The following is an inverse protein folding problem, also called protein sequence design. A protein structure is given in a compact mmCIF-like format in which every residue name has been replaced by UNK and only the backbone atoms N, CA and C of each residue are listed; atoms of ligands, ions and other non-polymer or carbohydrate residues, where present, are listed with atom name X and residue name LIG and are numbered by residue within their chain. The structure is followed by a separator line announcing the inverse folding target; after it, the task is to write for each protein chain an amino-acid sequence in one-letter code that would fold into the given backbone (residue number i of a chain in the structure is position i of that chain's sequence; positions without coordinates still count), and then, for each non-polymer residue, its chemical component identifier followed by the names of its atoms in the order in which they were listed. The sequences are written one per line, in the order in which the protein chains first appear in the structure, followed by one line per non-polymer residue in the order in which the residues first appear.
data_IF_726390595701
#
_entry.id   IF_726390595701
#
_cell.length_a   1.000
_cell.length_b   1.000
_cell.length_c   1.000
_cell.angle_alpha   90.00
_cell.angle_beta   90.00
_cell.angle_gamma   90.00
#
_symmetry.space_group_name_H-M   'P 1'
#
loop_
_entity.id
_entity.type
_entity.pdbx_description
1 polymer ?
#
# COMPACT_ATOMS: atom_id res chain seq x y z
N UNK A 1 17.41 6.05 -1.64
CA UNK A 1 16.39 6.80 -2.87
C UNK A 1 16.62 7.94 -1.97
N UNK A 2 16.65 9.14 -2.48
CA UNK A 2 16.50 10.41 -2.48
C UNK A 2 14.70 10.85 -2.27
N UNK A 3 13.95 11.85 -2.01
CA UNK A 3 12.69 11.99 -2.24
C UNK A 3 12.56 12.49 -3.50
N UNK A 4 13.66 13.05 -4.29
CA UNK A 4 13.29 13.83 -5.83
C UNK A 4 13.25 12.33 -6.34
N UNK A 5 13.93 10.88 -6.32
CA UNK A 5 13.88 9.70 -6.93
C UNK A 5 12.45 9.34 -6.43
N UNK A 6 12.20 9.55 -5.88
CA UNK A 6 10.71 8.80 -5.53
C UNK A 6 9.48 9.87 -6.31
N UNK A 7 9.61 11.09 -6.24
CA UNK A 7 8.53 11.66 -6.78
C UNK A 7 9.18 11.61 -8.43
N UNK A 8 10.28 11.31 -9.06
CA UNK A 8 10.05 11.14 -10.12
C UNK A 8 9.27 9.87 -10.33
N UNK A 9 9.60 8.74 -9.89
CA UNK A 9 9.21 7.42 -9.89
C UNK A 9 7.81 7.11 -9.84
N UNK A 10 7.34 8.12 -9.13
CA UNK A 10 5.44 7.96 -8.82
C UNK A 10 4.90 9.18 -9.61
N UNK A 11 5.43 9.72 -10.68
CA UNK A 11 4.81 10.87 -11.17
C UNK A 11 3.97 11.06 -12.20
N UNK A 12 3.65 9.91 -13.11
CA UNK A 12 2.99 9.15 -13.64
C UNK A 12 1.69 8.56 -13.06
N UNK A 13 0.89 8.53 -13.38
CA UNK A 13 -0.61 7.87 -12.98
C UNK A 13 -1.05 6.73 -12.76
N UNK A 14 0.02 5.71 -13.49
CA UNK A 14 0.50 4.02 -13.65
C UNK A 14 0.34 3.37 -12.18
N UNK A 15 -0.34 2.19 -11.98
CA UNK A 15 0.19 1.46 -10.91
C UNK A 15 1.03 0.52 -11.27
N UNK A 16 2.63 1.17 -10.77
CA UNK A 16 3.94 -0.02 -10.87
C UNK A 16 3.80 -1.31 -10.21
N UNK A 17 2.78 -1.21 -9.03
CA UNK A 17 2.26 -2.80 -8.26
C UNK A 17 1.24 -3.59 -8.51
N UNK A 18 0.16 -2.56 -9.63
CA UNK A 18 -1.21 -3.32 -10.18
C UNK A 18 -2.27 -3.26 -8.48
N UNK A 19 -3.30 -2.87 -8.78
CA UNK A 19 -4.35 -2.52 -7.69
C UNK A 19 -4.66 -3.35 -6.60
N UNK A 20 -4.22 -4.79 -6.87
CA UNK A 20 -4.29 -6.18 -6.02
C UNK A 20 -3.45 -5.78 -4.74
N UNK A 21 -4.17 -6.22 -3.69
CA UNK A 21 -3.25 -6.06 -2.17
C UNK A 21 -2.12 -7.09 -2.19
N UNK A 22 -1.35 -6.59 -1.87
CA UNK A 22 0.10 -7.46 -1.07
C UNK A 22 -0.88 -9.16 -1.01
N UNK A 23 -0.33 -9.73 -1.35
CA UNK A 23 -0.75 -11.55 -1.20
C UNK A 23 0.02 -11.76 0.74
N UNK A 24 0.74 -11.24 0.50
CA UNK A 24 1.17 -11.44 2.17
C UNK A 24 0.56 -10.90 3.34
N UNK A 25 -0.11 -10.07 2.74
CA UNK A 25 -1.21 -8.59 3.95
C UNK A 25 -2.39 -10.07 3.86
N UNK A 26 -2.82 -10.29 2.63
CA UNK A 26 -4.12 -11.26 2.63
C UNK A 26 -3.78 -12.43 3.69
N UNK A 27 -2.56 -12.87 3.42
CA UNK A 27 -2.43 -14.33 4.52
C UNK A 27 -2.16 -14.18 5.56
N UNK A 28 -2.29 -12.73 5.96
CA UNK A 28 -1.74 -12.47 7.68
C UNK A 28 -3.49 -11.79 8.04
N UNK A 29 -4.26 -11.63 7.03
CA UNK A 29 -5.30 -10.92 7.31
C UNK A 29 -6.46 -11.27 8.48
N UNK A 30 -6.29 -12.63 9.28
CA UNK A 30 -6.55 -13.47 10.40
C UNK A 30 -5.89 -12.86 11.96
N UNK A 31 -4.89 -12.40 11.66
CA UNK A 31 -4.15 -11.72 12.77
C UNK A 31 -4.67 -9.82 12.89
N UNK A 32 -5.23 -9.51 11.72
CA UNK A 32 -5.82 -8.52 11.90
C UNK A 32 -7.45 -7.80 12.83
N UNK A 33 -7.51 -6.90 13.78
CA UNK A 33 -8.24 -6.52 14.42
C UNK A 33 -9.85 -6.24 13.37
N UNK A 34 -10.90 -7.20 13.56
CA UNK A 34 -12.38 -6.83 12.56
C UNK A 34 -12.37 -4.67 12.57
N UNK A 35 -12.25 -4.39 13.50
CA UNK A 35 -12.14 -2.99 13.15
C UNK A 35 -11.21 -2.07 13.70
N UNK A 36 -10.90 -0.80 13.22
CA UNK A 36 -10.29 0.24 13.97
C UNK A 36 -9.35 1.36 13.10
N UNK A 37 -8.54 1.58 13.56
CA UNK A 37 -8.05 2.50 12.52
C UNK A 37 -5.94 1.54 12.32
N UNK A 38 -6.09 1.83 10.93
CA UNK A 38 -5.01 1.05 10.40
C UNK A 38 -3.80 2.52 9.55
N UNK A 39 -2.73 1.94 10.07
CA UNK A 39 -1.46 3.01 9.81
C UNK A 39 -0.89 2.37 8.99
N UNK A 40 -0.63 2.89 7.20
CA UNK A 40 0.42 2.29 6.78
C UNK A 40 1.61 2.83 5.87
N UNK A 41 2.39 2.89 6.60
CA UNK A 41 4.41 3.25 6.20
C UNK A 41 4.52 3.21 5.03
N UNK A 42 4.60 4.32 3.91
CA UNK A 42 5.32 4.58 2.74
C UNK A 42 4.63 3.08 1.99
N UNK A 43 3.28 2.83 1.66
CA UNK A 43 2.24 2.59 1.13
C UNK A 43 2.41 2.69 -0.31
N UNK A 44 3.14 3.78 -0.58
CA UNK A 44 2.98 4.39 -2.82
C UNK A 44 1.84 4.67 -2.97
N UNK A 45 1.43 3.72 -3.69
CA UNK A 45 0.01 4.02 -4.18
C UNK A 45 -1.11 3.79 -3.55
N UNK A 46 -1.10 3.15 -2.89
CA UNK A 46 -2.13 3.20 -1.34
C UNK A 46 -2.77 1.63 -1.90
N UNK A 47 -2.71 0.44 -2.41
CA UNK A 47 -3.42 -0.43 -2.94
C UNK A 47 -3.60 -1.26 -1.77
N UNK A 48 -2.63 -1.43 -0.20
CA UNK A 48 -2.94 -2.18 0.76
C UNK A 48 -3.60 -0.64 1.61
N UNK A 49 -3.54 -0.05 2.07
CA UNK A 49 -4.43 1.01 2.60
C UNK A 49 -5.97 1.14 2.18
N UNK A 50 -5.90 1.26 0.75
CA UNK A 50 -7.75 0.91 0.54
C UNK A 50 -8.16 -0.36 0.50
N UNK A 51 -7.44 -1.27 0.78
CA UNK A 51 -7.56 -2.65 0.88
C UNK A 51 -7.80 -3.17 3.02
N UNK A 52 -7.26 -2.14 3.61
CA UNK A 52 -7.49 -2.24 5.06
C UNK A 52 -8.32 -1.24 5.13
N UNK A 53 -8.66 -0.55 4.54
CA UNK A 53 -10.58 0.37 5.38
C UNK A 53 -11.84 -0.09 4.86
#
# INVERSE_FOLDING_TARGET
MSAAQWDQRYADDHYHYGTAPNAWLISQAWRLPRSGAALALADGEGRNSVWLA
#
